data_IF_845413001988
#
_entry.id   IF_845413001988
#
_cell.length_a   1.000
_cell.length_b   1.000
_cell.length_c   1.000
_cell.angle_alpha   90.00
_cell.angle_beta   90.00
_cell.angle_gamma   90.00
#
_symmetry.space_group_name_H-M   'P 1'
#
loop_
_entity.id
_entity.type
_entity.pdbx_description
1 polymer ?
#
# COMPACT_ATOMS: atom_id res chain seq x y z
N UNK A 1 -51.11 12.07 19.18
CA UNK A 1 -51.20 10.78 18.52
C UNK A 1 -49.83 10.38 18.96
N UNK A 2 -49.11 9.30 19.49
CA UNK A 2 -48.03 9.10 19.70
C UNK A 2 -47.57 7.63 19.23
N UNK A 3 -46.72 6.84 19.90
CA UNK A 3 -46.32 5.76 19.78
C UNK A 3 -46.72 4.61 21.16
N UNK A 4 -46.58 3.66 20.09
CA UNK A 4 -47.73 2.77 21.38
C UNK A 4 -46.87 1.34 20.65
N UNK A 5 -46.25 0.53 22.39
CA UNK A 5 -46.12 -0.80 22.55
C UNK A 5 -47.21 -1.74 23.02
N UNK A 6 -47.61 -3.08 22.87
CA UNK A 6 -48.44 -2.96 23.25
C UNK A 6 -47.98 -5.08 23.67
N UNK A 7 -47.97 -5.61 24.54
CA UNK A 7 -47.14 -6.83 25.01
C UNK A 7 -47.91 -7.81 25.50
N UNK A 8 -48.54 -8.79 25.43
CA UNK A 8 -49.41 -9.68 25.95
C UNK A 8 -49.10 -11.43 25.64
N UNK A 9 -50.14 -12.30 25.89
CA UNK A 9 -50.11 -13.54 25.85
C UNK A 9 -51.66 -13.50 24.68
N UNK A 10 -51.16 -14.66 23.49
CA UNK A 10 -52.68 -15.14 23.26
C UNK A 10 -53.31 -16.53 23.65
N UNK A 11 -54.54 -16.77 23.68
CA UNK A 11 -55.07 -17.99 24.08
C UNK A 11 -54.49 -19.30 24.22
N UNK A 12 -53.29 -19.05 23.18
CA UNK A 12 -52.71 -20.52 23.46
C UNK A 12 -51.26 -20.18 24.22
N UNK A 13 -51.39 -19.08 24.88
CA UNK A 13 -49.80 -18.74 25.85
C UNK A 13 -48.72 -18.32 25.18
N UNK A 14 -48.58 -18.04 23.78
CA UNK A 14 -47.48 -17.61 22.79
C UNK A 14 -48.00 -16.53 23.30
N UNK A 15 -46.30 -15.60 23.48
CA UNK A 15 -46.32 -14.05 23.40
C UNK A 15 -46.38 -13.19 22.46
N UNK A 16 -47.64 -12.38 22.43
CA UNK A 16 -47.79 -11.11 21.16
C UNK A 16 -47.01 -9.65 21.57
N UNK A 17 -46.35 -9.09 20.84
CA UNK A 17 -45.96 -7.97 20.79
C UNK A 17 -46.32 -6.84 19.92
N UNK A 18 -46.68 -6.04 19.65
CA UNK A 18 -47.55 -4.79 18.61
C UNK A 18 -46.57 -3.63 18.65
N UNK A 19 -46.55 -3.46 18.01
CA UNK A 19 -45.84 -1.77 18.20
C UNK A 19 -46.43 -1.02 17.05
N UNK A 20 -46.89 0.17 17.47
CA UNK A 20 -47.76 1.31 16.37
C UNK A 20 -47.27 2.77 16.37
N UNK A 21 -47.03 3.18 15.16
CA UNK A 21 -46.59 4.84 15.14
C UNK A 21 -47.54 5.44 14.69
N UNK A 22 -48.45 6.52 14.86
CA UNK A 22 -49.18 7.69 14.88
C UNK A 22 -48.77 8.82 14.63
N UNK A 23 -47.72 9.67 14.13
CA UNK A 23 -48.09 10.95 14.17
C UNK A 23 -48.51 12.31 13.36
N UNK A 24 -49.06 13.07 14.02
CA UNK A 24 -49.37 14.28 13.12
C UNK A 24 -48.62 15.11 12.29
N UNK A 25 -47.07 15.46 12.96
CA UNK A 25 -46.28 16.10 12.70
C UNK A 25 -45.71 15.80 11.44
N UNK A 26 -45.36 14.57 11.24
CA UNK A 26 -44.99 13.33 10.43
C UNK A 26 -45.64 12.34 10.22
N UNK A 27 -47.06 12.49 9.04
CA UNK A 27 -47.67 11.57 8.84
C UNK A 27 -47.24 10.63 7.52
N UNK A 28 -47.92 9.36 6.94
CA UNK A 28 -47.13 8.62 5.96
C UNK A 28 -45.55 8.19 6.35
N UNK A 29 -45.92 6.90 7.27
CA UNK A 29 -44.95 6.40 8.00
C UNK A 29 -45.38 4.69 7.77
N UNK A 30 -44.24 3.89 7.21
CA UNK A 30 -44.79 2.39 6.97
C UNK A 30 -43.73 1.48 8.28
N UNK A 31 -43.97 0.41 8.72
CA UNK A 31 -42.75 -0.42 9.09
C UNK A 31 -42.40 -1.81 7.79
N UNK A 32 -40.88 -1.57 7.56
CA UNK A 32 -40.57 -2.59 7.35
C UNK A 32 -39.73 -3.84 7.81
N UNK A 33 -39.91 -4.90 7.82
CA UNK A 33 -39.07 -6.42 8.01
C UNK A 33 -37.83 -6.22 7.51
N UNK A 34 -37.32 -6.74 8.48
CA UNK A 34 -35.82 -7.87 7.85
C UNK A 34 -35.78 -8.97 9.07
N UNK A 35 -35.14 -9.49 8.39
CA UNK A 35 -34.77 -11.03 9.53
C UNK A 35 -34.83 -10.68 10.68
N UNK A 36 -34.02 -9.83 11.87
CA UNK A 36 -33.84 -9.40 12.95
C UNK A 36 -34.30 -8.20 13.48
N UNK A 37 -35.04 -7.35 12.75
CA UNK A 37 -35.68 -6.02 12.92
C UNK A 37 -37.03 -5.62 12.32
N UNK A 38 -37.24 -4.59 13.15
CA UNK A 38 -38.97 -3.89 12.16
C UNK A 38 -38.12 -2.31 12.21
N UNK A 39 -38.18 -1.51 11.27
CA UNK A 39 -37.95 0.07 11.25
C UNK A 39 -39.23 0.73 11.07
N UNK A 40 -39.54 1.65 11.41
CA UNK A 40 -40.63 2.58 11.05
C UNK A 40 -39.72 3.59 9.73
N UNK A 41 -40.17 3.52 9.00
CA UNK A 41 -39.48 4.87 7.98
C UNK A 41 -40.85 5.41 6.95
N UNK A 42 -40.16 6.69 6.54
CA UNK A 42 -41.56 7.39 5.78
C UNK A 42 -42.03 6.92 4.59
N UNK A 43 -42.84 6.68 3.81
CA UNK A 43 -43.28 6.23 2.53
C UNK A 43 -43.09 7.44 1.93
N UNK A 44 -42.96 6.68 -0.01
CA UNK A 44 -43.29 7.72 -0.79
C UNK A 44 -43.60 9.06 -1.21
N UNK A 45 -44.86 8.85 0.00
CA UNK A 45 -45.87 10.28 -0.34
C UNK A 45 -45.35 10.84 0.90
N UNK A 46 -44.44 10.91 1.85
CA UNK A 46 -44.07 11.46 2.98
C UNK A 46 -43.45 12.87 2.09
N UNK A 47 -43.84 14.07 3.10
CA UNK A 47 -42.97 15.03 2.70
C UNK A 47 -41.29 15.04 2.69
N UNK A 48 -40.63 15.62 2.03
CA UNK A 48 -39.54 15.67 2.50
C UNK A 48 -38.63 16.58 3.38
N UNK A 49 -38.06 15.78 4.12
CA UNK A 49 -37.54 16.16 5.83
C UNK A 49 -36.46 15.81 6.05
N UNK A 50 -34.99 16.87 6.34
CA UNK A 50 -34.28 16.62 7.01
C UNK A 50 -34.43 15.79 8.52
N UNK A 51 -35.22 16.28 9.00
CA UNK A 51 -35.34 15.27 10.27
C UNK A 51 -35.04 13.86 10.93
N UNK A 52 -34.36 13.54 11.20
CA UNK A 52 -33.64 12.30 11.75
C UNK A 52 -34.31 11.49 12.55
N UNK A 53 -35.67 12.11 13.07
CA UNK A 53 -36.33 11.41 14.06
C UNK A 53 -37.54 10.62 13.34
N UNK A 54 -38.03 10.65 12.25
CA UNK A 54 -39.22 10.12 11.45
C UNK A 54 -38.44 8.09 10.73
N UNK A 55 -37.33 8.19 11.04
CA UNK A 55 -36.85 6.69 10.74
C UNK A 55 -36.19 5.97 11.83
N UNK A 56 -36.66 4.79 12.29
CA UNK A 56 -35.97 4.29 13.99
C UNK A 56 -36.12 2.66 13.56
N UNK A 57 -35.18 1.97 14.21
CA UNK A 57 -36.14 0.59 14.59
C UNK A 57 -37.26 0.63 16.10
N UNK A 58 -38.00 0.42 15.40
CA UNK A 58 -39.51 -0.58 16.08
C UNK A 58 -39.64 -1.69 16.79
N UNK A 59 -38.35 -2.81 16.28
CA UNK A 59 -38.27 -3.96 16.99
C UNK A 59 -36.92 -4.83 16.87
N UNK A 60 -35.92 -4.91 17.42
CA UNK A 60 -35.01 -6.05 17.21
C UNK A 60 -35.47 -7.62 17.96
N UNK A 61 -34.71 -8.47 16.99
CA UNK A 61 -34.59 -9.98 18.02
C UNK A 61 -33.18 -10.05 18.51
N UNK A 62 -32.74 -10.40 19.63
CA UNK A 62 -31.39 -10.75 20.14
C UNK A 62 -31.72 -12.12 20.52
N UNK A 63 -30.54 -12.90 20.57
CA UNK A 63 -30.37 -14.26 21.73
C UNK A 63 -31.42 -14.38 22.58
N UNK A 64 -32.50 -15.40 22.54
CA UNK A 64 -33.24 -15.15 23.74
C UNK A 64 -34.70 -13.76 23.83
N UNK A 65 -34.42 -12.64 22.97
CA UNK A 65 -35.59 -12.04 23.10
C UNK A 65 -35.67 -11.18 22.27
N UNK A 66 -36.79 -10.40 22.51
CA UNK A 66 -37.57 -9.75 21.51
C UNK A 66 -37.71 -8.37 22.18
N UNK A 67 -37.03 -7.02 21.44
CA UNK A 67 -37.34 -6.07 22.54
C UNK A 67 -37.59 -5.08 21.30
N UNK A 68 -38.86 -4.35 22.03
CA UNK A 68 -39.49 -3.67 21.00
C UNK A 68 -39.68 -2.28 21.81
N UNK A 69 -39.32 -1.35 20.45
CA UNK A 69 -38.91 -0.09 21.68
C UNK A 69 -38.83 1.31 20.45
N UNK A 70 -38.94 2.88 20.94
CA UNK A 70 -38.92 3.61 19.66
C UNK A 70 -37.76 3.88 19.47
N UNK A 71 -36.90 2.95 19.06
CA UNK A 71 -35.95 3.23 19.05
C UNK A 71 -34.66 4.05 19.08
N UNK A 72 -33.12 4.23 18.95
CA UNK A 72 -32.53 5.56 19.15
C UNK A 72 -32.15 5.92 17.77
N UNK A 73 -32.00 7.48 17.75
CA UNK A 73 -31.14 7.91 16.66
C UNK A 73 -30.66 7.50 16.02
N UNK A 74 -29.65 7.10 17.03
CA UNK A 74 -28.16 6.61 17.01
C UNK A 74 -28.52 5.24 15.59
N UNK A 75 -28.99 4.61 16.05
CA UNK A 75 -28.89 3.38 14.97
C UNK A 75 -29.26 3.70 13.43
N UNK A 76 -29.86 3.97 12.81
CA UNK A 76 -29.27 4.51 11.55
C UNK A 76 -27.62 5.21 11.28
N UNK A 77 -27.62 5.96 12.13
CA UNK A 77 -26.02 6.79 12.48
C UNK A 77 -25.15 5.26 12.36
N UNK A 78 -25.27 4.64 13.20
CA UNK A 78 -24.39 3.18 13.64
C UNK A 78 -24.54 2.26 12.54
N UNK A 79 -25.64 1.94 11.77
CA UNK A 79 -25.77 1.04 10.72
C UNK A 79 -24.82 1.84 9.18
N UNK A 80 -24.70 3.41 9.27
CA UNK A 80 -24.41 3.92 8.06
C UNK A 80 -22.85 3.85 8.16
N UNK A 81 -22.39 4.26 9.49
CA UNK A 81 -20.94 4.31 9.85
C UNK A 81 -20.49 2.32 9.73
N UNK A 82 -21.39 1.37 10.20
CA UNK A 82 -20.60 -0.22 9.90
C UNK A 82 -20.66 -0.20 8.04
N UNK A 83 -21.83 -0.27 7.87
CA UNK A 83 -21.45 -0.21 6.59
C UNK A 83 -20.41 0.37 5.59
N UNK A 84 -20.09 1.62 6.19
CA UNK A 84 -18.56 2.38 5.51
C UNK A 84 -17.58 1.40 6.37
N UNK A 85 -16.99 1.30 7.72
CA UNK A 85 -16.06 0.43 7.72
C UNK A 85 -16.31 -1.08 7.28
N UNK A 86 -17.61 -1.56 7.16
CA UNK A 86 -17.26 -2.84 5.99
C UNK A 86 -16.75 -2.62 4.70
N UNK A 87 -17.01 -1.63 4.14
CA UNK A 87 -16.61 -1.46 2.64
C UNK A 87 -14.99 -0.70 3.01
N UNK A 88 -14.53 -0.35 3.94
CA UNK A 88 -13.08 0.25 4.21
C UNK A 88 -12.23 -0.75 4.52
N UNK A 89 -13.08 -1.91 5.15
CA UNK A 89 -11.78 -3.04 5.67
C UNK A 89 -12.34 -3.92 4.97
N UNK A 90 -13.28 -4.28 3.69
CA UNK A 90 -12.64 -5.18 2.46
C UNK A 90 -11.69 -4.70 1.82
N UNK A 91 -11.77 -3.37 1.16
CA UNK A 91 -10.73 -2.42 0.61
C UNK A 91 -9.70 -2.75 0.99
N UNK A 92 -9.15 -2.90 2.50
CA UNK A 92 -7.97 -3.35 3.22
C UNK A 92 -7.55 -4.21 2.98
N UNK A 93 -8.30 -5.57 3.33
CA UNK A 93 -7.96 -6.91 3.11
C UNK A 93 -7.59 -7.36 1.62
N UNK A 94 -8.27 -6.82 1.04
CA UNK A 94 -8.17 -6.79 -0.34
C UNK A 94 -6.56 -6.02 -1.18
N UNK A 95 -6.25 -4.94 -0.83
CA UNK A 95 -5.06 -4.03 -0.68
C UNK A 95 -3.96 -4.76 0.20
N UNK A 96 -3.60 -5.04 1.26
CA UNK A 96 -2.78 -6.41 1.57
C UNK A 96 -2.41 -7.68 1.07
N UNK A 97 -3.13 -8.20 0.26
CA UNK A 97 -3.07 -9.18 -0.57
C UNK A 97 -2.26 -8.71 -2.09
N UNK A 98 -2.72 -7.34 -2.69
CA UNK A 98 -2.56 -6.49 -3.64
C UNK A 98 -0.75 -6.25 -3.48
N UNK A 99 -0.39 -5.55 -1.98
CA UNK A 99 0.65 -4.72 -1.56
C UNK A 99 2.00 -6.33 -1.80
N UNK A 100 1.72 -7.34 -1.54
CA UNK A 100 2.41 -8.90 -1.09
C UNK A 100 2.41 -9.04 -3.01
N UNK A 101 1.58 -9.42 -3.72
CA UNK A 101 1.82 -9.66 -4.95
C UNK A 101 2.44 -8.91 -5.46
N UNK A 102 2.54 -7.38 -5.64
CA UNK A 102 3.75 -6.14 -6.02
C UNK A 102 4.95 -6.69 -5.80
N UNK A 103 5.05 -6.40 -4.30
CA UNK A 103 6.59 -7.02 -3.80
C UNK A 103 7.19 -8.27 -4.31
N UNK A 104 6.60 -9.19 -4.50
CA UNK A 104 6.36 -10.59 -4.62
C UNK A 104 7.44 -10.56 -6.68
N UNK A 105 6.24 -9.40 -7.28
CA UNK A 105 6.65 -9.10 -8.40
C UNK A 105 8.30 -8.33 -8.71
N UNK A 106 8.13 -7.31 -7.96
CA UNK A 106 9.85 -6.74 -7.78
C UNK A 106 10.69 -7.80 -6.99
N UNK A 107 10.68 -8.40 -6.55
CA UNK A 107 11.58 -9.08 -5.71
C UNK A 107 12.18 -10.11 -7.07
N UNK A 108 10.89 -11.01 -8.04
CA UNK A 108 11.31 -11.40 -9.20
C UNK A 108 11.67 -10.60 -10.01
N UNK A 109 11.70 -9.25 -10.31
CA UNK A 109 12.19 -8.24 -11.57
C UNK A 109 13.96 -8.29 -10.83
N UNK A 110 14.05 -7.75 -9.62
CA UNK A 110 15.74 -7.84 -9.35
C UNK A 110 16.26 -9.11 -9.60
N UNK A 111 16.29 -10.10 -8.72
CA UNK A 111 16.45 -11.72 -9.30
C UNK A 111 16.79 -11.87 -10.65
N UNK A 112 15.90 -11.35 -11.45
CA UNK A 112 16.16 -11.53 -13.21
C UNK A 112 17.01 -10.53 -13.25
N UNK A 113 16.99 -9.37 -13.10
CA UNK A 113 18.58 -8.71 -13.40
C UNK A 113 19.51 -9.22 -12.59
N UNK A 114 19.55 -9.38 -11.23
CA UNK A 114 21.20 -9.82 -11.38
C UNK A 114 21.52 -11.47 -12.06
N UNK A 115 20.46 -11.73 -12.69
CA UNK A 115 20.47 -13.16 -13.47
C UNK A 115 20.84 -12.54 -15.09
N UNK A 116 20.53 -11.60 -15.11
CA UNK A 116 21.03 -10.77 -16.43
C UNK A 116 19.83 -11.43 -17.40
N UNK A 117 18.87 -11.47 -17.23
CA UNK A 117 17.68 -12.35 -17.69
C UNK A 117 16.34 -11.07 -18.24
N UNK A 118 17.30 -10.10 -18.86
CA UNK A 118 16.50 -9.07 -19.06
C UNK A 118 15.28 -8.73 -19.49
N UNK A 119 14.73 -9.74 -20.28
CA UNK A 119 13.69 -9.85 -21.00
C UNK A 119 12.45 -10.13 -20.23
N UNK A 120 12.94 -11.75 -19.31
CA UNK A 120 11.86 -12.09 -18.27
C UNK A 120 11.99 -10.76 -17.14
N UNK A 121 12.79 -9.90 -16.81
CA UNK A 121 12.98 -8.94 -16.07
C UNK A 121 12.13 -7.94 -16.30
N UNK A 122 11.88 -7.46 -17.89
CA UNK A 122 11.55 -6.29 -18.31
C UNK A 122 9.62 -6.55 -18.03
N UNK A 123 9.16 -7.74 -18.41
CA UNK A 123 8.21 -8.09 -18.31
C UNK A 123 7.56 -8.93 -16.94
N UNK A 124 8.15 -8.90 -15.92
CA UNK A 124 8.26 -9.09 -14.78
C UNK A 124 7.63 -7.39 -13.83
N UNK A 125 8.61 -6.46 -14.45
CA UNK A 125 8.49 -5.20 -14.37
C UNK A 125 7.18 -4.40 -14.58
N UNK A 126 6.68 -5.21 -15.52
CA UNK A 126 5.33 -4.36 -16.13
C UNK A 126 4.65 -4.71 -15.89
N UNK A 127 4.69 -6.60 -15.48
CA UNK A 127 3.51 -6.93 -14.78
C UNK A 127 3.49 -6.24 -13.15
N UNK A 128 4.23 -5.65 -12.59
CA UNK A 128 4.53 -4.88 -10.86
C UNK A 128 4.25 -3.74 -11.78
N UNK A 129 4.46 -3.10 -12.27
CA UNK A 129 3.80 -1.19 -12.83
C UNK A 129 1.77 -1.61 -12.42
N UNK A 130 1.26 -2.91 -13.58
CA UNK A 130 0.43 -3.04 -13.50
C UNK A 130 -0.48 -3.25 -12.21
N UNK A 131 0.19 -4.49 -11.60
CA UNK A 131 -0.26 -4.38 -10.16
C UNK A 131 -0.49 -3.27 -8.97
N UNK A 132 0.56 -2.53 -9.53
CA UNK A 132 0.60 -1.25 -8.57
C UNK A 132 -0.51 0.02 -9.30
N UNK A 133 -0.83 -0.09 -10.53
CA UNK A 133 -2.03 0.60 -10.96
C UNK A 133 -3.57 0.19 -10.31
N UNK A 134 -3.69 -1.38 -10.78
CA UNK A 134 -4.79 -1.92 -10.03
C UNK A 134 -5.22 -1.80 -8.66
N UNK A 135 -3.71 -2.02 -7.45
CA UNK A 135 -4.11 -1.87 -6.52
C UNK A 135 -4.73 -0.39 -5.99
N UNK A 136 -4.42 0.71 -6.72
CA UNK A 136 -4.28 2.31 -6.59
C UNK A 136 -5.45 2.44 -7.20
N UNK A 137 -6.12 1.87 -7.97
CA UNK A 137 -7.69 1.97 -8.50
C UNK A 137 -8.43 1.46 -7.55
N UNK A 138 -8.25 0.21 -6.90
CA UNK A 138 -9.55 -0.83 -5.67
C UNK A 138 -9.14 0.28 -4.51
N UNK A 139 -8.51 0.95 -4.22
CA UNK A 139 -8.23 2.38 -3.05
C UNK A 139 -8.89 4.15 -3.17
N UNK A 140 -8.90 4.19 -5.06
CA UNK A 140 -9.25 5.19 -4.59
C UNK A 140 -10.72 5.63 -4.15
N UNK A 141 -11.43 5.10 -3.81
CA UNK A 141 -12.60 5.34 -2.95
C UNK A 141 -12.42 5.54 -1.33
N UNK A 142 -11.10 4.70 -0.98
CA UNK A 142 -10.80 4.79 0.16
C UNK A 142 -9.07 5.52 0.83
N UNK A 143 -8.87 6.80 0.38
CA UNK A 143 -7.90 7.24 0.13
C UNK A 143 -6.87 7.62 1.35
N UNK A 144 -7.49 6.69 2.55
CA UNK A 144 -6.45 6.70 3.98
C UNK A 144 -5.88 5.27 3.87
N UNK A 145 -6.39 4.62 3.47
CA UNK A 145 -5.51 3.03 2.49
C UNK A 145 -4.22 3.25 1.64
N UNK A 146 -4.37 4.47 0.64
CA UNK A 146 -3.00 4.65 0.06
C UNK A 146 -1.80 4.85 1.15
N UNK A 147 -1.70 5.57 1.90
CA UNK A 147 -0.85 6.25 2.92
C UNK A 147 -0.58 4.59 3.83
N UNK A 148 -1.42 3.79 4.17
CA UNK A 148 -0.48 2.94 4.89
C UNK A 148 0.93 1.99 4.95
N UNK A 149 1.25 1.60 5.71
CA UNK A 149 2.99 1.17 5.63
C UNK A 149 2.86 0.06 4.31
N UNK A 150 1.76 -0.83 4.26
CA UNK A 150 2.12 -1.82 3.53
C UNK A 150 1.34 -1.40 2.23
N UNK A 151 1.00 -0.45 1.99
CA UNK A 151 0.79 0.18 0.37
C UNK A 151 2.00 0.85 0.19
N UNK A 152 2.52 2.32 1.07
CA UNK A 152 3.42 2.60 0.64
C UNK A 152 4.75 2.11 0.70
N UNK A 153 5.13 0.97 1.39
CA UNK A 153 6.16 -0.32 1.43
C UNK A 153 6.48 -0.86 0.03
N UNK A 154 5.10 -1.38 -0.72
CA UNK A 154 4.64 -1.77 -1.78
C UNK A 154 4.80 -0.82 -2.72
N UNK A 155 5.06 0.39 -3.30
CA UNK A 155 5.09 1.35 -3.85
C UNK A 155 6.81 1.94 -4.04
N UNK A 156 7.56 1.83 -2.57
CA UNK A 156 8.89 1.74 -2.53
C UNK A 156 9.45 0.98 -3.13
N UNK A 157 9.33 -0.88 -3.27
CA UNK A 157 9.87 -1.53 -3.04
C UNK A 157 9.45 -1.80 -5.06
N UNK A 158 8.57 -0.97 -5.51
CA UNK A 158 8.23 -1.07 -7.07
C UNK A 158 9.28 0.26 -7.23
N UNK A 159 9.50 1.26 -6.93
CA UNK A 159 10.70 1.60 -6.89
C UNK A 159 11.92 1.37 -7.34
N UNK A 160 12.67 0.53 -5.94
CA UNK A 160 13.46 -0.14 -6.05
C UNK A 160 13.88 -1.04 -7.34
N UNK A 161 12.51 -1.93 -7.70
CA UNK A 161 13.20 -2.39 -8.74
C UNK A 161 13.24 -1.71 -10.37
N UNK A 162 12.55 -0.42 -10.25
CA UNK A 162 12.58 0.09 -11.18
C UNK A 162 13.88 1.02 -11.69
N UNK A 163 14.71 1.28 -10.51
CA UNK A 163 15.55 2.09 -10.79
C UNK A 163 16.72 1.03 -10.60
N UNK A 164 17.04 -0.19 -10.07
CA UNK A 164 17.82 -1.26 -10.61
C UNK A 164 18.20 -1.76 -11.80
N UNK A 165 17.12 -1.89 -12.25
CA UNK A 165 16.42 -2.34 -13.83
C UNK A 165 16.84 -0.71 -14.78
N UNK A 166 16.57 0.21 -14.35
CA UNK A 166 17.13 1.38 -15.41
C UNK A 166 18.74 1.41 -15.04
N UNK A 167 19.92 1.54 -13.72
CA UNK A 167 20.81 1.39 -13.83
C UNK A 167 21.97 0.70 -14.48
N UNK A 168 20.79 -0.63 -14.01
CA UNK A 168 22.12 -1.66 -14.40
C UNK A 168 21.96 -1.94 -16.09
N UNK A 169 21.35 -1.46 -16.67
CA UNK A 169 20.68 -1.28 -18.45
C UNK A 169 21.02 0.07 -18.77
N UNK A 170 21.75 1.27 -18.10
CA UNK A 170 22.44 2.70 -18.62
C UNK A 170 21.31 3.25 -19.64
N UNK A 171 19.97 3.05 -18.79
CA UNK A 171 18.81 3.68 -18.84
C UNK A 171 18.49 4.64 -17.46
N UNK A 172 18.05 5.86 -18.53
CA UNK A 172 17.58 7.18 -17.45
C UNK A 172 16.69 6.64 -16.19
N UNK A 173 16.63 7.27 -15.41
CA UNK A 173 16.38 7.00 -14.00
C UNK A 173 14.63 7.90 -14.35
N UNK A 174 13.99 6.74 -13.91
CA UNK A 174 12.24 6.96 -14.15
C UNK A 174 12.13 7.93 -12.69
N UNK A 175 10.99 9.21 -13.29
CA UNK A 175 10.73 10.32 -12.43
C UNK A 175 9.45 9.88 -11.04
N UNK A 176 9.24 9.94 -10.68
CA UNK A 176 8.00 9.83 -9.39
C UNK A 176 6.73 9.47 -10.27
N UNK A 177 7.03 10.41 -11.18
CA UNK A 177 5.49 11.03 -12.18
C UNK A 177 5.57 9.61 -13.23
N UNK A 178 6.50 9.51 -13.92
CA UNK A 178 6.66 8.17 -14.58
C UNK A 178 6.31 6.63 -14.28
N UNK A 179 6.61 6.37 -12.62
CA UNK A 179 5.93 5.47 -12.07
C UNK A 179 4.54 5.38 -11.51
N UNK A 180 4.29 6.49 -11.33
CA UNK A 180 3.08 7.05 -10.43
C UNK A 180 3.09 6.85 -9.10
N UNK A 181 4.44 7.16 -8.61
CA UNK A 181 4.53 6.57 -7.03
C UNK A 181 4.98 8.31 -6.37
N UNK A 182 4.56 8.42 -4.46
CA UNK A 182 4.70 9.61 -4.16
C UNK A 182 6.25 9.41 -3.55
N UNK A 183 6.53 10.92 -3.65
CA UNK A 183 7.88 11.07 -3.83
C UNK A 183 8.50 10.71 -2.14
N UNK A 184 7.82 10.69 -0.84
CA UNK A 184 8.47 9.85 0.00
C UNK A 184 8.68 8.46 -0.36
N UNK A 185 7.86 7.77 -0.33
CA UNK A 185 8.02 6.57 -0.80
C UNK A 185 9.35 5.91 -2.50
N UNK A 186 9.03 7.29 -3.35
CA UNK A 186 10.56 7.42 -4.23
C UNK A 186 11.55 7.74 -4.02
N UNK A 187 11.79 8.06 -2.52
CA UNK A 187 12.86 8.84 -2.36
C UNK A 187 13.71 7.45 -1.23
N UNK A 188 12.88 6.76 -0.73
CA UNK A 188 13.02 5.91 -0.08
C UNK A 188 13.56 4.48 -0.79
N UNK A 189 12.89 4.29 -1.91
CA UNK A 189 12.98 3.38 -2.84
C UNK A 189 14.79 3.59 -3.96
N UNK A 190 14.65 4.55 -3.94
CA UNK A 190 15.93 5.24 -4.46
C UNK A 190 17.28 4.99 -3.35
N UNK A 191 16.79 4.93 -2.20
CA UNK A 191 18.13 4.59 -1.52
C UNK A 191 18.02 2.83 -0.83
N UNK A 192 17.00 1.58 -1.22
CA UNK A 192 17.25 0.62 -1.12
C UNK A 192 17.99 0.20 -2.35
N UNK A 193 17.56 1.11 -3.47
CA UNK A 193 17.85 0.53 -4.99
C UNK A 193 19.22 0.67 -4.99
N UNK A 194 19.96 2.03 -4.65
CA UNK A 194 21.33 1.88 -4.57
C UNK A 194 22.45 1.19 -3.45
N UNK A 195 21.33 0.66 -2.26
CA UNK A 195 22.24 0.11 -1.66
C UNK A 195 21.67 -1.91 -1.88
N UNK A 196 21.02 -2.07 -3.00
CA UNK A 196 20.96 -3.50 -3.76
C UNK A 196 21.85 -3.79 -5.10
N UNK A 197 22.45 -2.53 -5.55
CA UNK A 197 23.48 -2.13 -6.20
C UNK A 197 24.80 -2.24 -5.87
N UNK A 198 25.33 -2.64 -4.50
CA UNK A 198 26.35 -3.28 -3.71
C UNK A 198 26.17 -4.83 -4.04
N UNK A 199 25.38 -5.79 -4.31
CA UNK A 199 25.45 -6.89 -4.45
C UNK A 199 25.48 -7.02 -6.28
N UNK A 200 25.52 -6.27 -7.32
CA UNK A 200 25.64 -6.15 -8.17
C UNK A 200 27.22 -5.70 -8.97
N UNK A 201 27.81 -4.87 -7.76
CA UNK A 201 28.97 -4.99 -7.83
C UNK A 201 30.06 -6.25 -7.69
N UNK A 202 29.66 -6.62 -7.12
CA UNK A 202 30.17 -8.10 -6.04
C UNK A 202 30.10 -8.91 -6.96
N UNK A 203 28.76 -8.98 -7.34
CA UNK A 203 28.77 -10.06 -8.45
C UNK A 203 29.63 -10.10 -9.87
N UNK A 204 29.69 -8.69 -10.19
CA UNK A 204 30.50 -8.03 -11.78
C UNK A 204 31.91 -8.34 -11.12
N UNK A 205 32.15 -7.92 -9.85
CA UNK A 205 33.64 -8.48 -9.54
C UNK A 205 34.08 -9.54 -9.82
N UNK A 206 33.24 -10.04 -9.41
CA UNK A 206 33.92 -12.08 -9.42
C UNK A 206 33.37 -12.48 -10.98
N UNK A 207 32.99 -11.85 -11.88
CA UNK A 207 33.19 -11.78 -13.59
C UNK A 207 34.20 -11.50 -13.89
N UNK A 208 35.28 -10.82 -13.43
CA UNK A 208 36.52 -9.72 -13.67
C UNK A 208 35.52 -8.44 -14.69
N UNK A 209 34.40 -7.99 -14.43
CA UNK A 209 33.40 -6.93 -15.16
C UNK A 209 34.00 -5.85 -14.27
N UNK A 210 35.06 -5.06 -13.76
CA UNK A 210 35.20 -4.33 -12.91
C UNK A 210 34.74 -2.80 -13.36
N UNK A 211 35.12 -2.52 -14.74
CA UNK A 211 34.72 -1.02 -15.12
C UNK A 211 33.34 -1.31 -15.47
N UNK A 212 32.20 -2.08 -14.96
CA UNK A 212 31.11 -1.97 -15.22
C UNK A 212 30.37 -1.82 -13.29
N UNK A 213 31.24 -2.88 -12.70
CA UNK A 213 31.21 -2.38 -10.97
C UNK A 213 31.41 -1.13 -10.50
N UNK A 214 32.37 -0.60 -10.79
CA UNK A 214 32.67 1.11 -10.99
C UNK A 214 31.69 1.94 -11.33
N UNK A 215 30.92 1.74 -12.77
CA UNK A 215 29.66 2.26 -12.93
C UNK A 215 28.84 2.50 -12.10
N UNK A 216 28.10 1.02 -11.28
CA UNK A 216 27.69 1.13 -10.33
C UNK A 216 27.73 1.43 -9.09
N UNK A 217 29.07 1.59 -8.87
CA UNK A 217 29.49 2.17 -7.46
C UNK A 217 29.33 3.99 -7.85
N UNK A 218 29.08 4.85 -8.95
CA UNK A 218 29.24 5.79 -9.06
C UNK A 218 27.91 6.07 -8.76
N UNK A 219 27.09 5.11 -9.88
CA UNK A 219 25.55 5.60 -9.42
C UNK A 219 24.63 5.69 -7.91
N UNK A 220 25.66 5.14 -7.27
CA UNK A 220 25.35 5.07 -5.55
C UNK A 220 25.81 6.22 -5.06
N UNK A 221 27.14 6.25 -5.53
CA UNK A 221 27.72 7.65 -4.93
C UNK A 221 26.55 9.26 -5.54
N UNK A 222 26.08 9.18 -6.64
CA UNK A 222 25.12 10.26 -7.55
C UNK A 222 24.27 10.36 -6.53
N UNK A 223 23.74 8.97 -6.12
CA UNK A 223 22.66 8.76 -5.38
C UNK A 223 22.52 9.04 -3.72
N UNK A 224 23.38 9.01 -3.27
CA UNK A 224 23.39 9.28 -1.94
C UNK A 224 24.03 10.65 -1.37
N UNK A 225 24.82 11.41 -2.56
CA UNK A 225 24.93 12.74 -3.01
C UNK A 225 23.66 13.49 -2.91
N UNK A 226 22.71 13.05 -3.63
CA UNK A 226 21.91 13.79 -3.57
C UNK A 226 20.48 13.60 -2.35
N UNK A 227 20.57 12.18 -1.98
CA UNK A 227 19.78 12.08 -0.64
C UNK A 227 20.33 12.95 0.29
N UNK A 228 21.19 12.91 1.35
CA UNK A 228 22.03 13.55 2.22
C UNK A 228 21.80 14.99 1.84
N UNK A 229 21.29 15.64 1.14
CA UNK A 229 20.91 17.07 0.92
C UNK A 229 19.55 17.31 1.32
N UNK A 230 18.42 16.46 1.33
CA UNK A 230 17.33 16.09 1.79
C UNK A 230 16.99 16.53 2.97
N UNK A 231 16.58 17.79 3.47
CA UNK A 231 16.65 18.04 4.87
C UNK A 231 14.58 18.38 4.91
N UNK A 232 14.14 17.49 5.34
CA UNK A 232 13.03 17.44 5.88
C UNK A 232 12.47 16.89 6.91
N UNK A 233 11.22 17.09 7.86
CA UNK A 233 11.08 16.07 8.86
C UNK A 233 10.60 14.88 8.44
N UNK A 234 10.89 13.99 9.29
CA UNK A 234 10.25 12.40 9.02
C UNK A 234 9.00 12.30 8.55
N UNK A 235 7.67 12.68 8.87
CA UNK A 235 6.68 12.89 8.64
C UNK A 235 6.64 13.47 7.14
N UNK A 236 7.30 14.18 6.29
CA UNK A 236 7.21 14.20 5.31
C UNK A 236 8.02 13.43 4.09
N UNK A 237 9.58 12.75 4.56
CA UNK A 237 10.41 11.95 4.03
C UNK A 237 10.07 10.79 4.37
N UNK A 238 9.22 9.84 5.39
CA UNK A 238 8.92 8.76 5.71
C UNK A 238 10.24 8.09 5.99
N UNK A 239 10.68 8.61 6.92
CA UNK A 239 12.14 7.77 7.48
C UNK A 239 13.54 7.87 6.62
N UNK A 240 13.25 8.68 5.76
CA UNK A 240 14.41 8.50 4.58
C UNK A 240 15.43 8.97 5.17
N UNK A 241 16.06 9.73 6.60
CA UNK A 241 17.30 9.51 6.65
C UNK A 241 18.34 8.70 7.67
N UNK A 242 17.02 7.84 7.55
CA UNK A 242 17.38 6.12 8.39
C UNK A 242 17.90 5.70 6.84
N UNK A 243 16.99 5.53 6.30
CA UNK A 243 17.51 4.56 4.93
C UNK A 243 18.44 5.22 4.10
N UNK A 244 18.64 6.82 4.05
CA UNK A 244 20.59 7.07 3.88
C UNK A 244 21.28 7.03 4.59
N UNK A 245 20.98 6.92 5.82
CA UNK A 245 22.50 6.56 6.73
C UNK A 245 22.82 4.94 6.57
N UNK A 246 21.93 4.31 6.55
CA UNK A 246 21.76 2.58 5.91
C UNK A 246 22.74 2.54 4.79
N UNK A 247 22.32 3.86 3.92
CA UNK A 247 22.97 3.74 2.33
C UNK A 247 24.66 4.04 2.38
N UNK A 248 24.56 4.98 3.66
CA UNK A 248 26.25 5.34 4.01
C UNK A 248 27.07 4.12 4.04
N UNK A 249 26.24 3.65 4.89
CA UNK A 249 27.38 2.03 5.71
C UNK A 249 27.78 1.24 4.41
N UNK A 250 26.30 0.93 3.71
CA UNK A 250 26.84 -0.04 2.06
C UNK A 250 27.79 0.50 1.22
N UNK A 251 27.33 2.26 1.21
CA UNK A 251 28.62 2.71 0.04
C UNK A 251 29.89 3.00 0.59
N UNK A 252 30.17 2.87 1.73
CA UNK A 252 31.63 2.86 2.25
C UNK A 252 32.23 1.61 2.01
N UNK A 253 31.77 0.69 2.50
CA UNK A 253 32.16 -0.80 2.28
C UNK A 253 31.92 -1.30 1.14
N UNK A 254 31.24 -1.04 -0.11
CA UNK A 254 31.32 -0.74 -1.56
C UNK A 254 32.79 -0.16 -2.24
N UNK A 255 32.58 0.60 -2.23
CA UNK A 255 33.92 1.63 -2.43
C UNK A 255 35.20 0.78 -2.03
N UNK A 256 35.41 0.73 -0.84
CA UNK A 256 36.66 -0.15 0.21
C UNK A 256 36.50 -1.87 -1.04
N UNK A 257 36.24 -2.18 -1.35
CA UNK A 257 35.60 -4.11 -1.96
C UNK A 257 36.57 -2.92 -3.71
N UNK A 258 35.73 -2.21 -4.15
CA UNK A 258 35.90 -1.73 -5.92
C UNK A 258 37.53 -1.23 -5.88
N UNK A 259 37.54 -0.84 -4.69
CA UNK A 259 38.99 0.26 -5.22
C UNK A 259 40.30 -1.01 -4.58
N UNK A 260 39.59 -1.60 -4.15
CA UNK A 260 40.73 -3.06 -3.54
C UNK A 260 41.30 -3.68 -4.86
N UNK A 261 39.49 -4.15 -5.44
CA UNK A 261 39.92 -4.83 -6.93
C UNK A 261 40.29 -3.82 -8.08
N UNK A 262 40.63 -2.54 -8.31
CA UNK A 262 40.63 -1.87 -9.40
C UNK A 262 42.26 -2.00 -9.24
N UNK A 263 43.06 -1.90 -8.38
CA UNK A 263 44.26 -1.53 -7.86
C UNK A 263 45.20 -3.09 -7.73
N UNK A 264 44.47 -4.21 -7.32
CA UNK A 264 44.91 -5.56 -7.31
C UNK A 264 44.76 -5.55 -9.36
N UNK A 265 43.98 -4.96 -10.48
CA UNK A 265 44.04 -5.36 -11.59
C UNK A 265 45.05 -4.85 -12.33
N UNK A 266 45.30 -3.32 -11.57
CA UNK A 266 46.51 -2.62 -12.13
C UNK A 266 47.83 -2.99 -12.00
N UNK A 267 47.95 -3.91 -10.83
CA UNK A 267 49.15 -4.57 -10.86
C UNK A 267 49.41 -5.65 -11.56
N UNK A 268 48.48 -6.29 -11.54
CA UNK A 268 48.52 -7.63 -12.28
C UNK A 268 48.73 -7.18 -13.51
N UNK A 269 48.30 -6.28 -14.60
CA UNK A 269 48.80 -5.48 -15.79
C UNK A 269 49.94 -5.32 -15.63
N UNK A 270 50.75 -4.47 -14.79
CA UNK A 270 51.89 -3.99 -14.69
C UNK A 270 52.81 -5.65 -14.65
N UNK A 271 52.60 -6.30 -13.31
CA UNK A 271 53.52 -7.66 -13.83
C UNK A 271 53.27 -8.08 -14.81
N UNK A 272 51.95 -8.13 -15.75
CA UNK A 272 51.88 -9.18 -16.81
C UNK A 272 52.88 -8.22 -18.16
N UNK A 273 52.62 -7.21 -17.72
CA UNK A 273 53.87 -6.07 -18.69
C UNK A 273 55.14 -6.61 -18.48
N UNK A 274 55.62 -6.76 -17.19
CA UNK A 274 57.36 -6.96 -16.97
C UNK A 274 57.85 -8.65 -17.44
N UNK A 275 57.00 -9.42 -17.04
CA UNK A 275 56.61 -10.62 -17.72
C UNK A 275 57.04 -10.55 -18.92
N UNK A 276 56.29 -10.01 -20.07
CA UNK A 276 56.53 -10.17 -21.57
C UNK A 276 58.18 -9.67 -22.21
N UNK A 277 58.55 -8.42 -21.21
CA UNK A 277 59.63 -7.94 -21.46
C UNK A 277 60.49 -8.63 -20.98
N UNK A 278 60.87 -9.93 -19.83
CA UNK A 278 61.69 -10.54 -19.45
C UNK A 278 61.67 -11.86 -20.28
N UNK A 279 60.73 -12.28 -21.49
CA UNK A 279 60.44 -13.22 -21.90
C UNK A 279 61.16 -13.13 -23.64
N UNK A 280 61.87 -11.93 -23.58
CA UNK A 280 62.19 -11.98 -24.52
C UNK A 280 63.65 -11.39 -24.75
#
# INVERSE_FOLDING_TARGET
MGRFVVAGRTAGGAWYVGYRVSSRSFPNRKIVTRADRAMVVPTADAAPTDNPYISYNCLRTCEGAIVVANGSHVDPIIEKIRAAFTACNAARDLTLNRSRELIRYCSLTIRAVHREEFDEAAQLLETAKQAAAAMKADIKPHPELYYTGYTQDSLKELTEACVVYAIVRGQPLPAPADIDVDEAAYLNGLAEAASELRRRCLDLIRRDRVAEAERMLTAMDDIYAQLVTIDFPDALTGGLRRTTDALRAVLERTRGDVTTTLQQEKLQKALNQVMSHVVK
#
